data_IF_827973896070
#
_entry.id   IF_827973896070
#
_cell.length_a   1.000
_cell.length_b   1.000
_cell.length_c   1.000
_cell.angle_alpha   90.00
_cell.angle_beta   90.00
_cell.angle_gamma   90.00
#
_symmetry.space_group_name_H-M   'P 1'
#
loop_
_entity.id
_entity.type
_entity.pdbx_description
1 polymer ?
#
# COMPACT_ATOMS: atom_id res chain seq x y z
N UNK A 1 3.01 6.47 19.59
CA UNK A 1 2.24 5.84 19.96
C UNK A 1 2.21 4.08 20.68
N UNK A 2 1.61 4.15 22.45
CA UNK A 2 1.57 2.98 22.58
C UNK A 2 0.28 1.97 22.23
N UNK A 3 0.28 0.72 22.81
CA UNK A 3 -0.58 -0.11 22.13
C UNK A 3 -2.30 -0.31 22.35
N UNK A 4 -2.80 0.14 23.72
CA UNK A 4 -3.86 0.91 24.23
C UNK A 4 -4.16 2.32 22.94
N UNK A 5 -3.66 3.06 22.78
CA UNK A 5 -3.45 4.19 22.21
C UNK A 5 -4.20 3.79 20.71
N UNK A 6 -2.90 2.84 20.27
CA UNK A 6 -3.02 1.97 18.54
C UNK A 6 -4.62 1.07 18.44
N UNK A 7 -5.35 0.62 19.61
CA UNK A 7 -6.31 -0.15 19.72
C UNK A 7 -7.17 0.90 19.61
N UNK A 8 -7.35 1.87 20.33
CA UNK A 8 -8.62 3.01 20.30
C UNK A 8 -8.47 4.39 18.64
N UNK A 9 -7.17 4.42 18.57
CA UNK A 9 -7.11 4.73 17.23
C UNK A 9 -7.75 4.12 15.54
N UNK A 10 -7.17 2.41 16.24
CA UNK A 10 -7.72 1.52 15.23
C UNK A 10 -8.97 1.69 15.04
N UNK A 11 -10.11 1.32 16.02
CA UNK A 11 -11.36 1.07 16.41
C UNK A 11 -11.95 1.69 16.44
N UNK A 12 -11.47 3.74 16.06
CA UNK A 12 -12.45 4.57 15.31
C UNK A 12 -11.97 4.73 13.92
N UNK A 13 -10.85 3.66 13.21
CA UNK A 13 -11.61 3.60 11.95
C UNK A 13 -12.32 2.38 11.16
N UNK A 14 -13.46 1.55 12.47
CA UNK A 14 -14.30 1.04 12.29
C UNK A 14 -13.67 -0.82 12.28
N UNK A 15 -11.97 -0.44 12.43
CA UNK A 15 -11.73 -2.18 12.54
C UNK A 15 -11.50 -2.76 13.71
N UNK A 16 -11.92 -3.95 13.94
CA UNK A 16 -11.93 -4.60 15.29
C UNK A 16 -10.21 -5.24 15.22
N UNK A 17 -9.76 -5.18 16.59
CA UNK A 17 -8.36 -5.38 17.47
C UNK A 17 -8.45 -6.25 18.23
N UNK A 18 -8.18 -7.83 18.66
CA UNK A 18 -8.00 -8.89 18.73
C UNK A 18 -6.72 -8.50 19.33
N UNK A 19 -6.68 -9.79 20.58
CA UNK A 19 -5.01 -10.32 21.26
C UNK A 19 -4.48 -11.14 19.66
N UNK A 20 -5.28 -11.12 19.01
CA UNK A 20 -4.24 -12.21 17.94
C UNK A 20 -3.31 -11.01 16.89
N UNK A 21 -4.20 -10.48 16.70
CA UNK A 21 -3.54 -8.78 15.70
C UNK A 21 -2.28 -8.73 16.29
N UNK A 22 -2.94 -8.15 17.48
CA UNK A 22 -1.79 -7.37 18.17
C UNK A 22 -0.41 -8.45 18.59
N UNK A 23 -0.31 -9.68 19.04
CA UNK A 23 0.63 -10.68 18.95
C UNK A 23 1.33 -10.57 17.46
N UNK A 24 0.66 -10.84 16.51
CA UNK A 24 1.49 -10.60 15.36
C UNK A 24 1.72 -9.51 15.05
N UNK A 25 1.26 -8.16 15.19
CA UNK A 25 2.19 -7.18 14.67
C UNK A 25 3.47 -6.92 15.66
N UNK A 26 3.00 -7.40 16.70
CA UNK A 26 4.63 -7.25 17.82
C UNK A 26 5.55 -8.46 17.21
N UNK A 27 5.07 -9.22 16.91
CA UNK A 27 6.25 -10.36 16.18
C UNK A 27 6.99 -9.85 14.76
N UNK A 28 6.08 -9.16 14.27
CA UNK A 28 6.42 -8.44 12.79
C UNK A 28 7.26 -7.16 13.26
N UNK A 29 7.22 -6.59 14.57
CA UNK A 29 7.99 -5.48 14.41
C UNK A 29 8.88 -6.15 14.94
N UNK A 30 9.32 -7.09 15.71
CA UNK A 30 10.85 -7.94 16.07
C UNK A 30 11.40 -8.19 14.70
N UNK A 31 10.60 -8.76 13.94
CA UNK A 31 11.23 -9.15 12.74
C UNK A 31 11.70 -7.97 11.70
N UNK A 32 11.24 -6.48 11.87
CA UNK A 32 11.38 -5.98 11.04
C UNK A 32 12.64 -4.82 12.01
N UNK A 33 12.96 -5.05 12.68
CA UNK A 33 14.25 -4.30 14.05
C UNK A 33 14.81 -5.83 13.39
N UNK A 34 15.26 -6.82 13.52
CA UNK A 34 15.88 -7.70 13.43
C UNK A 34 17.01 -7.47 12.01
N UNK A 35 15.55 -7.60 10.88
CA UNK A 35 16.36 -7.69 9.55
C UNK A 35 16.98 -5.86 9.50
N UNK A 36 16.30 -5.53 9.88
CA UNK A 36 16.98 -3.57 9.64
C UNK A 36 18.34 -3.46 9.61
N UNK A 37 18.83 -3.94 10.95
CA UNK A 37 20.63 -4.30 11.31
C UNK A 37 21.15 -4.47 9.89
N UNK A 38 20.39 -5.78 9.14
CA UNK A 38 21.49 -5.88 8.23
C UNK A 38 20.76 -5.79 6.35
N UNK A 39 19.84 -4.48 6.17
CA UNK A 39 19.19 -4.53 4.82
C UNK A 39 18.88 -3.31 4.47
N UNK A 40 19.02 -2.04 6.19
CA UNK A 40 18.06 -1.23 6.22
C UNK A 40 16.83 -0.92 5.40
N UNK A 41 15.67 -1.50 6.03
CA UNK A 41 14.58 -1.53 5.46
C UNK A 41 13.57 -0.22 5.74
N UNK A 42 14.52 -0.25 6.88
CA UNK A 42 12.97 1.93 7.41
C UNK A 42 14.00 2.51 8.33
N UNK A 43 14.26 4.13 8.22
CA UNK A 43 14.49 4.55 9.13
C UNK A 43 14.14 4.72 10.78
N UNK A 44 13.02 4.28 10.32
CA UNK A 44 12.15 3.89 11.85
C UNK A 44 11.85 3.14 12.92
N UNK A 45 12.68 2.87 14.04
CA UNK A 45 12.83 1.91 14.65
C UNK A 45 12.59 2.24 16.00
N UNK A 46 12.15 3.04 16.83
CA UNK A 46 11.45 3.55 17.40
C UNK A 46 9.86 2.46 17.67
N UNK A 47 9.37 1.24 18.59
CA UNK A 47 8.11 1.08 18.49
C UNK A 47 7.38 1.83 18.68
N UNK A 48 7.38 2.89 19.31
CA UNK A 48 6.08 3.64 19.44
C UNK A 48 5.92 4.52 17.85
N UNK A 49 7.34 4.74 17.01
CA UNK A 49 7.10 5.64 15.99
C UNK A 49 6.77 4.38 15.00
N UNK A 50 6.86 3.32 15.21
CA UNK A 50 6.64 2.10 14.03
C UNK A 50 4.83 1.75 13.90
N UNK A 51 4.61 2.07 15.19
CA UNK A 51 3.19 1.47 15.22
C UNK A 51 2.39 2.45 15.46
N UNK A 52 3.13 4.05 14.83
CA UNK A 52 2.13 5.47 14.61
C UNK A 52 2.10 4.96 13.03
N UNK A 53 3.64 5.30 12.53
CA UNK A 53 4.10 5.77 11.37
C UNK A 53 3.94 4.85 10.26
N UNK A 54 3.65 3.39 10.30
CA UNK A 54 3.82 1.80 9.35
C UNK A 54 2.38 1.37 9.89
N UNK A 55 2.28 1.03 11.41
CA UNK A 55 0.81 0.02 11.35
C UNK A 55 -0.22 0.80 11.38
N UNK A 56 -0.18 1.82 11.92
CA UNK A 56 -1.50 2.99 12.07
C UNK A 56 -1.62 3.39 10.94
N UNK A 57 -0.77 4.02 10.28
CA UNK A 57 -0.94 4.70 9.02
C UNK A 57 -1.37 3.76 7.69
N UNK A 58 -0.88 2.80 8.08
CA UNK A 58 -1.10 1.37 6.53
C UNK A 58 -3.07 1.28 7.03
N UNK A 59 -3.38 1.02 8.11
CA UNK A 59 -4.64 0.83 8.29
C UNK A 59 -5.65 2.23 8.00
N UNK A 60 -5.04 3.42 8.08
CA UNK A 60 -5.61 4.94 7.21
C UNK A 60 -6.08 4.53 6.11
N UNK A 61 -5.59 2.82 4.96
CA UNK A 61 -6.75 3.41 3.91
C UNK A 61 -8.36 3.08 3.88
N UNK A 62 -8.72 2.73 5.04
CA UNK A 62 -9.72 2.43 5.64
C UNK A 62 -10.95 3.61 5.12
N UNK A 63 -10.35 4.53 5.63
CA UNK A 63 -10.82 5.74 5.92
C UNK A 63 -11.70 6.37 4.19
N UNK A 64 -11.23 5.72 3.34
CA UNK A 64 -11.49 5.64 1.74
C UNK A 64 -12.31 4.13 1.64
N UNK A 65 -11.89 3.32 1.79
CA UNK A 65 -12.48 2.08 1.23
C UNK A 65 -13.10 1.43 2.13
N UNK A 66 -13.71 0.27 2.32
CA UNK A 66 -14.49 -0.90 2.95
C UNK A 66 -13.56 -2.14 2.29
N UNK A 67 -12.55 -2.42 2.52
CA UNK A 67 -12.00 -3.88 2.59
C UNK A 67 -12.85 -4.90 2.72
N UNK A 68 -13.63 -5.11 3.29
CA UNK A 68 -14.39 -6.41 4.03
C UNK A 68 -15.00 -6.93 2.24
N UNK A 69 -15.56 -6.00 1.48
CA UNK A 69 -15.91 -6.29 0.52
C UNK A 69 -14.98 -6.32 -0.51
N UNK A 70 -13.78 -6.56 -0.79
CA UNK A 70 -12.88 -6.84 -1.60
C UNK A 70 -11.96 -8.23 -1.44
N UNK A 71 -11.48 -8.54 -2.87
CA UNK A 71 -11.39 -10.20 -2.74
C UNK A 71 -9.48 -9.99 -2.62
N UNK A 72 -9.23 -9.19 -3.68
CA UNK A 72 -8.03 -9.23 -4.49
C UNK A 72 -7.05 -8.04 -3.86
N UNK A 73 -5.95 -8.02 -3.55
CA UNK A 73 -5.50 -6.47 -3.49
C UNK A 73 -3.87 -6.96 -3.55
N UNK A 74 -3.05 -5.70 -4.01
CA UNK A 74 -1.52 -5.55 -4.83
C UNK A 74 -1.39 -4.53 -3.87
N UNK A 75 0.13 -4.06 -3.66
CA UNK A 75 0.55 -3.72 -2.83
C UNK A 75 2.17 -3.33 -3.77
N UNK A 76 2.13 -2.16 -4.20
CA UNK A 76 3.33 -1.76 -5.61
C UNK A 76 4.40 -0.75 -5.12
N UNK A 77 5.74 -1.72 -4.54
CA UNK A 77 6.36 -0.83 -4.22
C UNK A 77 6.80 -1.05 -2.62
N UNK A 78 5.82 -2.42 -2.27
CA UNK A 78 5.94 -2.84 -0.68
C UNK A 78 6.69 -2.48 -0.18
N UNK A 79 7.92 -2.11 -0.12
CA UNK A 79 9.04 -2.22 0.79
C UNK A 79 9.29 -3.04 1.78
N UNK A 80 9.27 -2.71 2.92
CA UNK A 80 8.90 -3.54 4.00
C UNK A 80 7.49 -4.37 4.67
N UNK A 81 6.39 -4.29 3.90
CA UNK A 81 5.56 -4.93 3.96
C UNK A 81 4.53 -3.66 4.00
N UNK A 82 4.58 -2.65 3.79
CA UNK A 82 3.45 -1.87 4.19
C UNK A 82 2.95 -0.75 2.93
N UNK A 83 1.58 -0.79 2.89
CA UNK A 83 0.77 -0.93 3.61
C UNK A 83 0.66 -2.69 3.61
N UNK A 84 1.00 -3.59 2.75
CA UNK A 84 0.74 -4.80 2.66
C UNK A 84 0.53 -5.60 3.48
N UNK A 85 1.38 -5.74 4.73
CA UNK A 85 1.44 -7.21 5.52
C UNK A 85 0.59 -6.45 6.70
N UNK A 86 0.63 -5.44 7.14
CA UNK A 86 -0.59 -4.69 7.93
C UNK A 86 -1.78 -5.12 7.59
N UNK A 87 -2.23 -4.92 6.14
CA UNK A 87 -3.72 -5.17 5.67
C UNK A 87 -3.93 -6.73 5.61
N UNK A 88 -2.67 -7.69 5.55
CA UNK A 88 -3.41 -9.04 5.04
C UNK A 88 -3.51 -9.60 6.76
N UNK A 89 -2.86 -8.89 7.93
CA UNK A 89 -3.24 -9.33 9.25
C UNK A 89 -4.77 -8.44 10.00
N UNK A 90 -5.07 -7.70 9.47
CA UNK A 90 -6.24 -7.27 9.79
C UNK A 90 -7.30 -7.58 9.06
N UNK A 91 -7.25 -7.84 7.46
CA UNK A 91 -8.02 -8.56 6.66
C UNK A 91 -7.52 -9.66 5.94
N UNK A 92 -7.56 -11.22 6.61
CA UNK A 92 -6.65 -12.45 6.22
C UNK A 92 -7.70 -12.67 5.44
N UNK A 93 -8.68 -12.98 5.05
CA UNK A 93 -9.39 -13.11 3.77
C UNK A 93 -9.10 -12.32 2.45
N UNK A 94 -8.16 -11.28 2.36
CA UNK A 94 -7.60 -10.93 1.17
C UNK A 94 -6.79 -11.81 0.39
N UNK A 95 -6.87 -11.88 -0.76
CA UNK A 95 -5.56 -12.50 -1.35
C UNK A 95 -4.46 -11.57 -1.87
N UNK A 96 -3.19 -11.74 -1.26
CA UNK A 96 -2.40 -10.26 -1.40
C UNK A 96 -1.73 -10.08 -2.36
N UNK A 97 -0.76 -9.87 -3.14
CA UNK A 97 0.16 -10.01 -3.74
C UNK A 97 1.33 -8.30 -3.46
N UNK A 98 1.99 -8.89 -3.25
CA UNK A 98 3.23 -7.80 -2.74
C UNK A 98 4.50 -7.46 -3.54
N UNK A 99 4.44 -6.38 -4.19
CA UNK A 99 5.50 -6.36 -5.46
C UNK A 99 7.30 -5.15 -4.98
N UNK A 100 7.42 -5.90 -5.06
CA UNK A 100 9.00 -4.97 -4.72
C UNK A 100 10.39 -5.24 -5.80
N UNK A 101 11.00 -4.05 -6.07
CA UNK A 101 12.19 -3.97 -7.19
C UNK A 101 13.50 -4.40 -6.77
N UNK A 102 13.58 -4.75 -5.59
CA UNK A 102 14.51 -5.19 -4.22
C UNK A 102 14.53 -6.50 -3.79
N UNK A 103 15.17 -7.66 -4.25
CA UNK A 103 15.11 -9.05 -4.15
C UNK A 103 15.14 -8.59 -2.64
N UNK A 104 16.63 -7.79 -2.06
CA UNK A 104 16.36 -8.32 -0.09
C UNK A 104 15.19 -7.96 0.54
N UNK A 105 14.76 -7.33 0.31
CA UNK A 105 13.30 -6.79 0.28
C UNK A 105 11.96 -8.13 0.96
N UNK A 106 11.81 -8.58 -0.60
CA UNK A 106 11.14 -9.57 -0.95
C UNK A 106 11.33 -10.39 0.11
N UNK A 107 12.88 -11.48 0.16
CA UNK A 107 13.25 -12.43 1.19
C UNK A 107 13.04 -12.03 2.91
N UNK A 108 12.90 -10.68 2.93
CA UNK A 108 12.69 -10.62 3.81
C UNK A 108 11.21 -10.94 4.22
N UNK A 109 10.17 -10.41 2.91
CA UNK A 109 8.37 -10.37 3.37
C UNK A 109 8.35 -12.31 3.88
N UNK A 110 9.23 -13.05 2.72
CA UNK A 110 9.34 -14.11 2.83
C UNK A 110 8.90 -15.10 4.12
N UNK A 111 10.26 -14.33 5.13
CA UNK A 111 10.38 -14.75 6.63
C UNK A 111 8.95 -14.35 7.12
N UNK A 112 8.49 -12.82 6.75
CA UNK A 112 7.22 -12.72 7.67
C UNK A 112 6.44 -13.40 7.16
N UNK A 113 6.19 -13.45 6.18
CA UNK A 113 4.76 -14.26 5.89
C UNK A 113 4.81 -15.69 6.48
N UNK A 114 6.56 -16.36 6.81
CA UNK A 114 6.19 -17.78 7.10
C UNK A 114 6.32 -17.57 8.17
N UNK A 115 6.81 -16.49 9.40
CA UNK A 115 6.77 -16.56 10.82
C UNK A 115 5.38 -16.04 11.49
N UNK A 116 4.81 -15.07 10.69
CA UNK A 116 3.36 -14.80 11.22
C UNK A 116 2.38 -16.04 10.58
N UNK A 117 2.70 -16.93 9.92
CA UNK A 117 1.67 -17.73 9.36
C UNK A 117 0.82 -17.50 8.29
N UNK A 118 0.73 -16.30 7.66
CA UNK A 118 0.00 -15.74 6.60
C UNK A 118 -0.16 -16.66 4.81
N UNK A 119 -1.46 -16.73 4.96
CA UNK A 119 -2.02 -18.11 3.99
C UNK A 119 -2.43 -16.63 3.22
N UNK A 120 -2.44 -17.24 1.37
CA UNK A 120 -2.40 -16.33 0.49
C UNK A 120 -1.87 -14.95 0.12
N UNK A 121 -0.42 -14.93 0.39
CA UNK A 121 0.38 -13.86 -0.36
C UNK A 121 1.55 -14.26 -1.41
N UNK A 122 1.43 -13.73 -2.34
CA UNK A 122 2.17 -14.13 -3.39
C UNK A 122 3.20 -12.97 -3.46
N UNK A 123 4.36 -13.05 -3.10
CA UNK A 123 5.55 -12.08 -3.30
C UNK A 123 6.59 -12.17 -4.63
N UNK A 124 6.69 -10.65 -5.13
CA UNK A 124 7.15 -10.51 -6.54
C UNK A 124 8.01 -9.61 -6.41
N UNK A 125 9.49 -10.23 -6.87
CA UNK A 125 10.32 -9.57 -7.09
C UNK A 125 10.32 -8.61 -8.62
N UNK A 126 9.94 -7.79 -9.08
CA UNK A 126 10.18 -7.05 -9.89
C UNK A 126 9.94 -5.53 -10.27
N UNK A 127 9.83 -4.68 -11.25
CA UNK A 127 9.62 -3.31 -11.65
C UNK A 127 8.08 -3.29 -11.73
N UNK A 128 7.42 -2.52 -11.29
CA UNK A 128 6.12 -2.01 -11.17
C UNK A 128 5.73 -1.85 -12.59
N UNK A 129 5.96 -1.47 -13.55
CA UNK A 129 5.88 -0.90 -14.96
C UNK A 129 5.42 -2.36 -15.66
N UNK A 130 6.85 -3.98 -15.33
CA UNK A 130 7.19 -4.57 -15.83
C UNK A 130 5.54 -5.93 -15.11
N UNK A 131 5.48 -5.78 -13.95
CA UNK A 131 4.51 -6.55 -13.14
C UNK A 131 2.53 -6.22 -13.89
N UNK A 132 2.71 -4.97 -13.85
CA UNK A 132 1.80 -4.14 -14.40
C UNK A 132 0.86 -4.75 -15.94
N UNK A 133 2.41 -4.79 -16.95
CA UNK A 133 1.85 -5.38 -17.92
C UNK A 133 1.56 -6.83 -18.33
N UNK A 134 2.22 -7.58 -17.51
CA UNK A 134 1.65 -8.62 -17.06
C UNK A 134 0.15 -9.51 -16.31
N UNK A 135 0.18 -8.07 -15.13
CA UNK A 135 -1.24 -9.02 -14.69
C UNK A 135 -2.03 -7.52 -14.74
N UNK A 136 -3.00 -6.83 -15.97
CA UNK A 136 -3.59 -6.38 -16.41
C UNK A 136 -5.12 -6.83 -15.57
N UNK A 137 -6.08 -5.25 -15.18
CA UNK A 137 -7.20 -6.12 -14.86
C UNK A 137 -7.83 -7.31 -13.90
N UNK A 138 -6.15 -7.41 -12.69
CA UNK A 138 -6.52 -8.54 -12.21
C UNK A 138 -6.77 -8.25 -10.49
N UNK A 139 -6.95 -6.91 -10.41
CA UNK A 139 -6.89 -6.10 -8.74
C UNK A 139 -8.12 -5.49 -8.42
N UNK A 140 -8.71 -6.00 -7.36
CA UNK A 140 -10.03 -5.17 -6.59
C UNK A 140 -9.07 -3.59 -6.27
N UNK A 141 -8.19 -3.66 -5.43
CA UNK A 141 -7.75 -3.01 -4.67
C UNK A 141 -6.06 -2.79 -5.20
N UNK A 142 -5.51 -1.39 -5.62
CA UNK A 142 -3.94 -1.36 -5.78
C UNK A 142 -3.73 -0.35 -4.69
N UNK A 143 -2.92 -0.35 -3.90
CA UNK A 143 -2.09 0.64 -3.27
C UNK A 143 -0.78 0.82 -3.65
N UNK A 144 -0.39 2.35 -3.24
CA UNK A 144 0.98 2.56 -3.05
C UNK A 144 1.19 3.51 -2.54
N UNK A 145 2.60 3.24 -1.69
CA UNK A 145 2.54 4.79 -0.63
C UNK A 145 4.21 4.74 -0.55
N UNK A 146 4.37 6.55 -1.20
CA UNK A 146 5.62 7.06 -1.15
C UNK A 146 6.66 6.22 -1.83
N UNK A 147 5.83 6.00 -3.36
CA UNK A 147 6.91 5.26 -3.77
C UNK A 147 7.31 6.45 -4.93
N UNK A 148 6.14 7.63 -5.31
CA UNK A 148 7.12 8.33 -6.39
C UNK A 148 5.67 9.44 -6.42
N UNK A 149 5.92 9.95 -7.86
CA UNK A 149 4.76 11.05 -7.53
C UNK A 149 3.08 10.86 -8.35
N UNK A 150 2.06 11.49 -7.94
CA UNK A 150 0.82 10.84 -8.15
C UNK A 150 0.55 10.14 -9.47
N UNK A 151 1.29 11.04 -10.50
CA UNK A 151 1.23 10.66 -12.06
C UNK A 151 1.52 9.64 -12.00
N UNK A 152 2.84 9.43 -11.62
CA UNK A 152 3.85 8.31 -12.38
C UNK A 152 3.06 6.95 -11.22
N UNK A 153 2.31 6.96 -10.18
CA UNK A 153 1.84 6.10 -9.51
C UNK A 153 0.59 5.44 -10.63
N UNK A 154 -0.19 6.56 -11.00
CA UNK A 154 -1.17 6.55 -11.53
C UNK A 154 -1.42 5.60 -12.72
N UNK A 155 0.43 5.68 -13.60
CA UNK A 155 0.21 5.01 -14.73
C UNK A 155 0.80 3.47 -14.21
N UNK A 156 1.35 3.39 -13.64
CA UNK A 156 2.15 1.83 -13.03
C UNK A 156 0.92 0.85 -12.15
N UNK A 157 -0.20 1.86 -11.62
CA UNK A 157 -1.62 0.98 -11.05
C UNK A 157 -2.56 1.01 -11.52
N UNK A 158 -2.77 1.97 -12.12
CA UNK A 158 -4.55 1.70 -13.05
C UNK A 158 -4.79 0.64 -13.76
N UNK A 159 -3.09 0.09 -14.72
CA UNK A 159 -3.87 -0.67 -15.86
C UNK A 159 -3.55 -2.05 -14.86
N UNK A 160 -3.55 -2.26 -14.10
CA UNK A 160 -4.03 -3.50 -13.14
C UNK A 160 -4.73 -3.36 -12.19
N UNK A 161 -5.82 -2.36 -11.94
CA UNK A 161 -7.11 -2.69 -11.27
C UNK A 161 -8.17 -2.74 -12.65
N UNK A 162 -8.84 -3.88 -11.24
CA UNK A 162 -10.26 -4.15 -12.44
C UNK A 162 -11.16 -3.07 -12.91
N UNK A 163 -11.62 -2.91 -13.90
CA UNK A 163 -12.58 -1.98 -13.98
C UNK A 163 -13.87 -1.86 -12.83
N UNK A 164 -13.80 -1.02 -12.45
CA UNK A 164 -15.25 -0.09 -11.77
C UNK A 164 -14.34 -0.65 -10.17
N UNK A 165 -13.03 -0.66 -9.95
CA UNK A 165 -12.35 -0.55 -8.73
C UNK A 165 -11.24 0.05 -8.56
N UNK A 166 -10.79 0.23 -8.08
CA UNK A 166 -10.30 1.16 -6.83
C UNK A 166 -8.55 0.89 -7.08
N UNK A 167 -7.53 2.26 -7.34
CA UNK A 167 -6.30 2.25 -6.45
C UNK A 167 -6.52 3.57 -5.70
N UNK A 168 -5.77 3.04 -4.15
CA UNK A 168 -5.56 3.58 -3.33
C UNK A 168 -3.86 4.25 -3.45
N UNK A 169 -4.05 5.68 -3.01
CA UNK A 169 -2.63 6.47 -3.22
C UNK A 169 -2.29 7.13 -1.58
N UNK A 170 -1.40 6.01 -0.64
CA UNK A 170 -1.17 6.55 0.23
C UNK A 170 0.30 7.68 0.33
N UNK A 171 -0.05 9.19 0.64
CA UNK A 171 0.79 9.79 0.42
C UNK A 171 1.32 11.16 1.59
N UNK A 172 2.06 11.40 1.78
CA UNK A 172 2.38 12.32 2.80
C UNK A 172 1.97 14.22 2.42
N UNK A 173 1.86 14.41 1.64
CA UNK A 173 1.52 15.78 0.80
C UNK A 173 0.41 15.05 0.15
N UNK A 174 -0.40 16.58 -0.39
CA UNK A 174 -1.50 16.22 -1.85
C UNK A 174 -0.63 16.91 -2.91
N UNK A 175 -0.28 15.64 -3.72
CA UNK A 175 0.06 16.13 -5.21
C UNK A 175 -0.72 15.77 -5.65
N UNK A 176 -2.35 15.51 -5.80
CA UNK A 176 -3.17 14.82 -6.84
C UNK A 176 -3.19 15.83 -7.88
N UNK A 177 -3.23 17.12 -8.04
CA UNK A 177 -3.19 17.92 -8.89
C UNK A 177 -2.16 17.56 -10.29
N UNK A 178 -1.05 16.59 -9.63
CA UNK A 178 -0.11 16.47 -11.29
C UNK A 178 -0.55 14.85 -11.46
N UNK A 179 -1.27 14.32 -11.19
CA UNK A 179 -2.47 13.51 -11.99
C UNK A 179 -3.61 13.74 -12.76
N UNK A 180 -3.82 14.79 -13.09
CA UNK A 180 -5.33 15.30 -13.92
C UNK A 180 -4.82 14.42 -15.07
N UNK A 181 -4.48 14.68 -15.87
CA UNK A 181 -4.26 14.70 -17.26
C UNK A 181 -3.65 13.08 -17.57
N UNK A 182 -3.24 12.28 -16.66
CA UNK A 182 -3.38 10.63 -16.14
C UNK A 182 -4.50 10.10 -15.88
N UNK A 183 -5.02 10.75 -15.00
CA UNK A 183 -6.65 10.44 -14.82
C UNK A 183 -7.97 10.13 -16.05
N UNK A 184 -7.35 11.14 -16.79
CA UNK A 184 -7.82 11.52 -18.04
C UNK A 184 -7.74 10.23 -18.68
N UNK A 185 -6.57 9.88 -19.49
CA UNK A 185 -5.70 9.20 -20.42
C UNK A 185 -5.66 8.00 -19.88
N UNK A 186 -6.20 7.51 -18.08
CA UNK A 186 -6.45 6.30 -17.96
C UNK A 186 -7.27 5.42 -17.39
N UNK A 187 -8.87 6.45 -18.05
CA UNK A 187 -10.09 6.37 -17.92
C UNK A 187 -10.16 6.07 -16.60
N UNK A 188 -9.65 6.99 -15.90
CA UNK A 188 -10.02 7.13 -14.22
C UNK A 188 -9.91 8.78 -13.66
N UNK A 189 -11.19 8.04 -12.00
CA UNK A 189 -10.91 9.63 -11.83
C UNK A 189 -10.81 9.69 -10.27
N UNK A 190 -10.43 10.37 -9.46
CA UNK A 190 -10.42 10.50 -8.14
C UNK A 190 -11.74 10.43 -7.64
N UNK A 191 -12.58 9.65 -6.96
CA UNK A 191 -13.71 9.55 -6.18
C UNK A 191 -13.99 9.98 -4.61
N UNK A 192 -12.94 9.91 -4.00
CA UNK A 192 -12.88 10.24 -2.47
C UNK A 192 -11.21 10.80 -2.18
N UNK A 193 -11.14 11.95 -1.08
CA UNK A 193 -9.29 12.16 -0.91
C UNK A 193 -9.98 12.39 0.61
N UNK A 194 -8.93 12.13 1.60
CA UNK A 194 -8.80 12.61 3.05
C UNK A 194 -7.69 12.85 3.65
N UNK A 195 -7.34 14.85 3.34
CA UNK A 195 -6.22 14.75 4.40
C UNK A 195 -6.69 14.80 5.79
N UNK A 196 -5.43 14.76 6.25
CA UNK A 196 -5.47 14.64 8.10
C UNK A 196 -4.37 14.25 8.52
N UNK A 197 -3.46 14.77 9.92
CA UNK A 197 -2.74 14.25 10.87
C UNK A 197 -2.66 13.17 11.48
N UNK A 198 -1.42 12.44 11.30
CA UNK A 198 -1.35 10.83 12.18
C UNK A 198 -2.19 11.51 13.90
N UNK A 199 -2.62 11.16 14.70
CA UNK A 199 -2.58 11.29 16.08
C UNK A 199 -1.37 11.42 16.75
N UNK A 200 -1.34 12.18 17.24
CA UNK A 200 -0.23 12.38 18.61
C UNK A 200 0.92 13.13 18.25
N UNK A 201 1.44 13.19 16.93
CA UNK A 201 2.07 14.02 16.05
C UNK A 201 1.29 14.78 14.60
N UNK A 202 1.97 15.88 14.49
CA UNK A 202 1.23 16.97 13.96
C UNK A 202 2.16 16.04 12.05
N UNK A 203 2.20 15.70 11.60
CA UNK A 203 2.80 14.70 10.26
C UNK A 203 0.98 14.30 9.44
N UNK A 204 1.31 15.18 8.60
CA UNK A 204 -0.22 15.47 7.57
C UNK A 204 -0.24 14.22 6.30
N UNK A 205 -0.62 13.63 6.33
CA UNK A 205 -1.48 12.42 5.30
C UNK A 205 -2.33 12.78 4.44
N UNK A 206 -1.83 12.56 3.32
CA UNK A 206 -3.61 13.08 1.97
C UNK A 206 -3.43 10.86 1.47
N UNK A 207 -4.76 10.34 1.68
CA UNK A 207 -4.89 9.37 0.75
C UNK A 207 -5.89 9.29 -0.27
N UNK A 208 -5.90 9.21 -1.41
CA UNK A 208 -6.39 9.56 -2.80
C UNK A 208 -6.87 8.55 -3.47
N UNK A 209 -8.68 8.22 -2.87
CA UNK A 209 -9.24 7.15 -3.80
C UNK A 209 -9.51 7.22 -5.49
N UNK A 210 -8.74 6.06 -6.27
CA UNK A 210 -9.36 7.11 -7.48
C UNK A 210 -9.80 5.49 -8.23
N UNK A 211 -10.63 5.43 -8.65
CA UNK A 211 -11.60 4.75 -9.33
C UNK A 211 -11.34 4.16 -10.68
N UNK A 212 -11.36 3.36 -11.03
CA UNK A 212 -11.11 2.69 -12.98
C UNK A 212 -12.80 3.42 -13.52
N UNK A 213 -12.92 3.44 -14.60
CA UNK A 213 -14.47 3.12 -15.56
C UNK A 213 -13.77 3.06 -17.05
N UNK A 214 -12.88 2.27 -17.23
CA UNK A 214 -12.68 2.11 -18.44
C UNK A 214 -11.56 0.96 -18.68
N UNK A 215 -10.78 0.39 -20.02
CA UNK A 215 -9.69 0.09 -20.21
C UNK A 215 -8.81 1.27 -20.79
N UNK A 216 -7.45 0.74 -19.68
CA UNK A 216 -6.20 1.81 -20.36
C UNK A 216 -5.80 1.12 -21.38
N UNK A 217 -5.32 2.07 -22.64
CA UNK A 217 -4.91 1.41 -23.86
C UNK A 217 -3.53 1.19 -23.64
N UNK A 218 -3.17 -0.88 -24.31
CA UNK A 218 -2.20 -1.12 -24.46
C UNK A 218 -0.91 -0.60 -24.25
N UNK A 219 -0.45 0.43 -24.66
CA UNK A 219 1.01 0.97 -24.23
C UNK A 219 0.98 1.69 -23.09
N UNK A 220 0.25 1.36 -22.25
CA UNK A 220 0.69 1.67 -20.59
C UNK A 220 0.43 0.23 -20.09
N UNK A 221 1.31 0.33 -19.07
CA UNK A 221 2.30 1.08 -18.60
C UNK A 221 3.35 1.64 -19.60
N UNK A 222 4.02 2.27 -20.01
CA UNK A 222 5.14 2.81 -20.56
C UNK A 222 6.46 2.23 -20.03
N UNK A 223 7.85 2.21 -20.70
CA UNK A 223 9.04 1.76 -20.11
C UNK A 223 8.98 3.45 -18.73
N UNK A 224 9.76 2.69 -17.64
CA UNK A 224 10.06 3.41 -16.90
C UNK A 224 10.74 4.25 -17.04
N UNK A 225 12.09 4.67 -17.70
CA UNK A 225 12.76 5.64 -18.62
C UNK A 225 11.57 6.62 -18.97
N UNK A 226 10.78 6.09 -19.92
CA UNK A 226 9.85 7.39 -20.38
C UNK A 226 9.00 8.24 -19.31
N UNK A 227 8.20 7.25 -18.50
CA UNK A 227 7.70 7.71 -17.57
C UNK A 227 7.97 8.30 -16.37
N UNK A 228 9.55 8.33 -16.04
CA UNK A 228 10.22 9.15 -15.33
C UNK A 228 10.67 10.45 -15.65
N UNK A 229 10.53 10.50 -17.44
CA UNK A 229 11.15 11.30 -17.89
C UNK A 229 10.21 12.71 -18.68
N UNK A 230 8.53 11.65 -18.99
CA UNK A 230 7.76 12.84 -19.28
C UNK A 230 6.72 12.52 -18.38
N UNK A 231 6.19 12.23 -17.37
CA UNK A 231 5.26 12.08 -17.01
C UNK A 231 4.01 12.28 -17.18
N UNK A 232 2.33 11.53 -17.25
CA UNK A 232 1.41 11.85 -17.82
C UNK A 232 0.66 13.14 -17.48
#
# INVERSE_FOLDING_TARGET
MNLDQFKCEVEKLGIDVDDIKLNLLEKYYELLINWNEKINLTAITEKKDVYLKHFYDSLTICKVIDLDSEDNFCDIGTGAGFPGIVIKIFFPHLKMVLVDSLNKRIKFLSVVCEELDLSDVVLVHGRAEEFAKENRNSFDVVTARAVSSFNVLLEYSIPIVKNNKFFVAMRGNDDSMTGINALKILNSKIVKKECFNLPYENSSRSIILVKKFGFSDLKYPRKNSEIKKNPL
#
